data_IF_092598683513
#
_entry.id   IF_092598683513
#
_cell.length_a   1.000
_cell.length_b   1.000
_cell.length_c   1.000
_cell.angle_alpha   90.00
_cell.angle_beta   90.00
_cell.angle_gamma   90.00
#
_symmetry.space_group_name_H-M   'P 1'
#
loop_
_entity.id
_entity.type
_entity.pdbx_description
1 polymer ?
#
# COMPACT_ATOMS: atom_id res chain seq x y z
N UNK A 1 2.45 31.97 -18.48
CA UNK A 1 2.72 31.86 -17.10
C UNK A 1 2.62 29.90 -16.67
N UNK A 2 2.72 29.40 -17.54
CA UNK A 2 2.01 27.95 -17.33
C UNK A 2 2.92 26.86 -17.01
N UNK A 3 4.22 26.77 -17.39
CA UNK A 3 4.82 25.91 -17.69
C UNK A 3 5.65 25.05 -15.98
N UNK A 4 5.29 25.82 -15.28
CA UNK A 4 5.46 25.06 -13.40
C UNK A 4 4.74 24.15 -13.02
N UNK A 5 3.58 24.26 -13.61
CA UNK A 5 2.87 23.08 -12.46
C UNK A 5 2.89 21.64 -13.50
N UNK A 6 2.90 21.68 -14.56
CA UNK A 6 2.84 20.10 -15.32
C UNK A 6 3.92 18.95 -14.60
N UNK A 7 5.06 19.39 -14.14
CA UNK A 7 5.75 18.37 -13.98
C UNK A 7 5.63 18.05 -12.34
N UNK A 8 4.94 18.65 -11.35
CA UNK A 8 4.72 18.18 -10.17
C UNK A 8 3.14 17.52 -9.96
N UNK A 9 2.75 17.53 -11.53
CA UNK A 9 1.11 17.04 -11.80
C UNK A 9 1.65 15.18 -12.04
N UNK A 10 2.57 15.86 -13.39
CA UNK A 10 2.91 14.74 -13.79
C UNK A 10 3.85 13.19 -12.80
N UNK A 11 4.32 14.05 -11.69
CA UNK A 11 5.23 12.83 -11.01
C UNK A 11 4.54 12.31 -9.92
N UNK A 12 3.34 13.46 -9.39
CA UNK A 12 2.26 12.49 -8.95
C UNK A 12 1.66 11.69 -9.11
N UNK A 13 0.95 11.59 -10.24
CA UNK A 13 0.18 10.37 -11.45
C UNK A 13 1.14 9.89 -11.44
N UNK A 14 2.15 9.55 -11.64
CA UNK A 14 3.43 8.37 -11.67
C UNK A 14 3.60 7.40 -10.56
N UNK A 15 3.30 8.53 -9.20
CA UNK A 15 3.53 7.74 -7.77
C UNK A 15 2.37 7.51 -8.09
N UNK A 16 1.14 7.36 -7.89
CA UNK A 16 -0.47 6.89 -7.81
C UNK A 16 -0.12 5.65 -9.00
N UNK A 17 -0.04 5.36 -9.99
CA UNK A 17 -0.03 4.23 -10.37
C UNK A 17 0.84 3.15 -9.84
N UNK A 18 1.86 3.69 -9.58
CA UNK A 18 3.30 2.77 -9.39
C UNK A 18 2.38 2.21 -7.65
N UNK A 19 2.62 3.03 -6.53
CA UNK A 19 1.27 2.37 -5.57
C UNK A 19 0.70 1.09 -5.97
N UNK A 20 -0.37 1.74 -6.40
CA UNK A 20 -1.69 1.09 -7.27
C UNK A 20 -1.44 -0.29 -7.64
N UNK A 21 -0.24 -0.51 -8.36
CA UNK A 21 -0.03 -1.40 -9.55
C UNK A 21 0.76 -2.50 -8.18
N UNK A 22 1.52 -1.64 -7.30
CA UNK A 22 2.17 -2.70 -6.36
C UNK A 22 1.44 -3.23 -5.27
N UNK A 23 0.25 -2.50 -4.85
CA UNK A 23 -1.26 -3.18 -4.18
C UNK A 23 -1.85 -4.04 -4.98
N UNK A 24 -2.41 -4.15 -6.03
CA UNK A 24 -2.90 -5.22 -6.47
C UNK A 24 -1.92 -6.37 -7.24
N UNK A 25 -0.88 -6.35 -7.74
CA UNK A 25 -0.32 -7.42 -8.13
C UNK A 25 1.03 -7.94 -7.48
N UNK A 26 1.91 -7.38 -6.40
CA UNK A 26 3.29 -7.48 -5.77
C UNK A 26 4.40 -6.75 -6.57
N UNK A 27 5.24 -6.75 -5.96
CA UNK A 27 5.94 -5.38 -6.23
C UNK A 27 6.39 -5.56 -7.90
N UNK A 28 7.24 -7.27 -7.52
CA UNK A 28 7.67 -8.29 -8.55
C UNK A 28 6.96 -7.57 -10.18
N UNK A 29 5.41 -7.96 -10.12
CA UNK A 29 4.53 -7.73 -11.09
C UNK A 29 4.54 -6.09 -11.19
N UNK A 30 4.50 -5.38 -10.44
CA UNK A 30 4.17 -4.00 -10.70
C UNK A 30 5.72 -3.50 -11.52
N UNK A 31 6.71 -4.06 -11.53
CA UNK A 31 8.06 -3.97 -11.76
C UNK A 31 7.57 -3.93 -13.35
N UNK A 32 7.37 -4.80 -13.84
CA UNK A 32 6.56 -5.23 -15.45
C UNK A 32 6.12 -4.29 -15.88
N UNK A 33 4.76 -4.01 -15.19
CA UNK A 33 3.54 -3.55 -15.52
C UNK A 33 3.54 -2.07 -15.11
N UNK A 34 4.72 -0.90 -14.95
CA UNK A 34 5.21 -0.09 -14.72
C UNK A 34 5.46 0.26 -16.04
N UNK A 35 7.05 -0.85 -16.46
CA UNK A 35 7.61 -0.98 -17.49
C UNK A 35 6.78 -0.51 -18.73
N UNK A 36 5.47 -1.77 -18.83
CA UNK A 36 4.95 -1.62 -19.58
C UNK A 36 4.26 -0.36 -20.50
N UNK A 37 3.22 -0.09 -19.26
CA UNK A 37 2.27 1.34 -19.03
C UNK A 37 3.05 2.68 -19.52
N UNK A 38 4.33 2.61 -18.95
CA UNK A 38 4.89 3.95 -18.68
C UNK A 38 6.29 4.32 -19.43
N UNK A 39 6.89 3.12 -19.98
CA UNK A 39 8.70 2.58 -20.66
C UNK A 39 9.40 3.17 -19.41
N UNK A 40 9.36 3.37 -17.89
CA UNK A 40 9.84 3.59 -16.96
C UNK A 40 10.26 1.94 -16.28
N UNK A 41 12.13 2.21 -15.99
CA UNK A 41 12.08 0.96 -15.25
C UNK A 41 12.01 1.67 -13.86
N UNK A 42 11.12 0.60 -12.75
CA UNK A 42 10.72 1.16 -11.51
C UNK A 42 10.85 -0.41 -10.57
N UNK A 43 12.18 -0.51 -10.09
CA UNK A 43 12.66 -1.73 -9.14
C UNK A 43 11.91 -1.73 -8.06
N UNK A 44 11.76 -3.00 -7.37
CA UNK A 44 10.79 -3.20 -6.44
C UNK A 44 10.88 -2.87 -4.80
N UNK A 45 12.11 -2.38 -4.91
CA UNK A 45 12.44 -1.52 -3.49
C UNK A 45 12.08 -0.28 -3.74
N UNK A 46 12.37 0.42 -4.97
CA UNK A 46 12.41 1.98 -5.02
C UNK A 46 10.54 2.02 -4.84
N UNK A 47 9.69 0.92 -5.66
CA UNK A 47 8.29 0.92 -5.18
C UNK A 47 8.02 1.24 -3.52
N UNK A 48 8.66 0.12 -3.40
CA UNK A 48 7.77 -0.23 -1.60
C UNK A 48 8.28 1.19 -0.96
N UNK A 49 9.69 1.95 -1.25
CA UNK A 49 10.33 2.82 -0.19
C UNK A 49 8.87 3.80 0.37
N UNK A 50 8.03 4.83 -1.14
CA UNK A 50 6.94 5.66 -1.20
C UNK A 50 5.98 4.47 -0.19
N UNK A 51 5.55 3.30 -0.25
CA UNK A 51 4.63 2.88 0.58
C UNK A 51 4.66 2.85 1.60
N UNK A 52 5.85 2.61 2.37
CA UNK A 52 6.18 2.88 3.71
C UNK A 52 6.57 4.52 4.29
N UNK A 53 6.91 5.43 3.27
CA UNK A 53 7.04 6.23 3.57
C UNK A 53 5.97 7.30 3.13
N UNK A 54 4.92 7.08 2.67
CA UNK A 54 3.92 7.44 2.00
C UNK A 54 2.96 7.94 3.54
N UNK A 55 2.29 9.16 4.23
CA UNK A 55 1.51 9.62 5.37
C UNK A 55 0.02 8.95 4.26
N UNK A 56 -0.69 8.00 5.11
CA UNK A 56 -1.71 7.60 4.57
C UNK A 56 -2.97 8.72 5.27
N UNK A 57 -3.89 9.31 4.82
CA UNK A 57 -4.91 10.12 5.18
C UNK A 57 -6.13 9.01 6.19
N UNK A 58 -6.18 7.97 6.82
CA UNK A 58 -7.10 7.94 7.20
C UNK A 58 -8.11 8.03 7.18
N UNK A 59 -9.53 7.04 6.42
CA UNK A 59 -10.64 7.50 6.34
C UNK A 59 -11.41 7.88 7.34
N UNK A 60 -11.83 9.09 7.99
CA UNK A 60 -13.15 9.78 8.79
C UNK A 60 -13.50 8.86 8.68
N UNK A 61 -14.80 8.19 9.74
CA UNK A 61 -15.93 7.90 9.21
C UNK A 61 -17.01 8.89 9.26
N UNK A 62 -17.45 9.10 8.30
CA UNK A 62 -18.56 10.39 7.97
C UNK A 62 -19.75 9.95 8.20
N UNK A 63 -19.92 8.61 9.34
CA UNK A 63 -21.55 7.95 9.51
C UNK A 63 -21.29 7.21 10.63
N UNK A 64 -22.51 6.36 11.17
CA UNK A 64 -22.05 6.00 12.58
C UNK A 64 -22.32 4.37 11.73
N UNK A 65 -21.51 3.84 12.44
CA UNK A 65 -21.61 2.27 12.32
C UNK A 65 -22.02 1.15 12.86
N UNK A 66 -23.39 0.75 11.99
CA UNK A 66 -24.25 -0.02 13.00
C UNK A 66 -23.20 -1.69 13.09
N UNK A 67 -22.51 -1.79 12.46
CA UNK A 67 -22.16 -3.38 12.56
C UNK A 67 -20.49 -2.98 12.55
N UNK A 68 -19.75 -3.63 13.17
CA UNK A 68 -18.27 -4.45 13.24
C UNK A 68 -18.29 -5.71 12.85
N UNK A 69 -16.98 -6.32 12.24
CA UNK A 69 -16.27 -7.22 11.90
C UNK A 69 -15.15 -7.23 11.94
N UNK A 70 -14.72 -8.07 13.22
CA UNK A 70 -13.04 -7.89 13.78
C UNK A 70 -12.85 -9.35 13.49
N UNK A 71 -11.82 -9.42 12.70
CA UNK A 71 -10.82 -10.58 12.68
C UNK A 71 -9.87 -11.03 13.36
N UNK A 72 -9.20 -11.60 14.21
CA UNK A 72 -7.69 -11.76 14.70
C UNK A 72 -7.20 -13.35 14.33
N UNK A 73 -5.76 -13.12 13.81
CA UNK A 73 -4.98 -14.19 13.25
C UNK A 73 -3.26 -13.89 13.32
N UNK A 74 -2.50 -15.06 13.24
CA UNK A 74 -1.17 -14.65 13.58
C UNK A 74 -0.63 -14.64 11.67
N UNK A 75 0.22 -13.70 11.54
CA UNK A 75 0.93 -13.94 10.58
C UNK A 75 1.85 -14.07 10.68
N UNK A 76 3.42 -14.98 9.99
CA UNK A 76 4.31 -15.23 9.98
C UNK A 76 5.18 -13.83 9.07
N UNK A 77 5.43 -13.25 9.79
CA UNK A 77 6.49 -11.98 9.26
C UNK A 77 8.11 -13.10 8.84
N UNK A 78 8.57 -13.32 7.33
CA UNK A 78 10.18 -13.17 6.98
C UNK A 78 10.96 -12.61 7.08
N UNK A 79 11.41 -12.70 8.27
CA UNK A 79 13.22 -11.52 8.17
C UNK A 79 13.77 -11.95 6.96
N UNK A 80 15.04 -10.72 6.93
CA UNK A 80 15.76 -11.14 5.90
C UNK A 80 16.64 -12.26 5.83
N UNK A 81 17.17 -12.67 5.21
CA UNK A 81 18.07 -14.38 4.97
C UNK A 81 19.17 -13.91 6.72
N UNK A 82 19.15 -15.21 7.28
CA UNK A 82 19.47 -15.15 8.39
C UNK A 82 18.33 -14.39 9.66
N UNK A 83 17.69 -14.16 9.84
CA UNK A 83 17.19 -14.05 10.42
C UNK A 83 15.33 -14.66 10.73
N UNK A 84 15.88 -14.95 12.08
CA UNK A 84 14.11 -16.10 12.32
C UNK A 84 12.79 -15.50 12.19
N UNK A 85 12.12 -15.86 11.30
CA UNK A 85 10.67 -16.02 11.01
C UNK A 85 10.01 -15.73 12.86
N UNK A 86 8.84 -14.78 12.71
CA UNK A 86 8.48 -14.86 14.07
C UNK A 86 6.80 -14.37 13.52
N UNK A 87 6.33 -15.14 14.59
CA UNK A 87 4.56 -15.21 14.41
C UNK A 87 4.26 -13.36 14.88
N UNK A 88 3.11 -12.67 14.59
CA UNK A 88 2.75 -11.73 15.10
C UNK A 88 1.30 -11.91 15.12
N UNK A 89 0.77 -10.94 15.96
CA UNK A 89 -0.98 -11.21 16.11
C UNK A 89 -1.49 -9.91 15.06
N UNK A 90 -2.21 -10.02 14.15
CA UNK A 90 -2.95 -9.35 13.27
C UNK A 90 -4.17 -8.83 13.58
N UNK A 91 -5.09 -7.49 13.42
CA UNK A 91 -6.18 -7.56 13.90
C UNK A 91 -7.38 -6.79 12.61
N UNK A 92 -7.76 -7.79 11.49
CA UNK A 92 -8.43 -6.97 10.91
C UNK A 92 -10.05 -6.55 10.95
N UNK A 93 -10.59 -5.38 10.42
CA UNK A 93 -11.75 -4.73 11.25
C UNK A 93 -11.91 -4.28 9.74
N UNK A 94 -13.85 -4.97 9.73
CA UNK A 94 -14.35 -4.59 8.38
C UNK A 94 -15.81 -3.54 9.01
N UNK A 95 -16.18 -2.96 8.68
CA UNK A 95 -16.59 -1.62 9.05
C UNK A 95 -18.04 -1.50 8.09
N UNK A 96 -19.41 -1.79 8.57
CA UNK A 96 -20.68 -1.68 7.64
C UNK A 96 -20.45 -2.52 5.98
N UNK A 97 -19.56 -3.41 6.40
CA UNK A 97 -19.15 -4.14 4.69
C UNK A 97 -18.70 -3.05 3.34
N UNK A 98 -18.14 -1.89 4.06
CA UNK A 98 -18.00 -1.00 3.26
C UNK A 98 -16.00 -0.72 2.91
N UNK A 99 -15.76 -0.56 4.13
CA UNK A 99 -14.69 -0.46 4.92
C UNK A 99 -13.73 -1.16 5.22
N UNK A 100 -12.77 -2.15 5.00
CA UNK A 100 -11.71 -3.03 5.09
C UNK A 100 -10.34 -2.43 5.31
N UNK A 101 -9.50 -2.56 7.32
CA UNK A 101 -8.60 -1.88 7.28
C UNK A 101 -8.16 -3.00 8.55
N UNK A 102 -6.81 -3.62 8.13
CA UNK A 102 -5.66 -4.58 8.64
C UNK A 102 -4.81 -3.68 9.81
N UNK A 103 -4.41 -4.08 10.49
CA UNK A 103 -3.51 -3.52 11.92
C UNK A 103 -2.92 -4.93 12.12
N UNK A 104 -1.19 -4.69 11.61
CA UNK A 104 -0.21 -5.41 12.37
C UNK A 104 0.31 -5.05 13.72
N UNK A 105 0.20 -5.37 14.76
CA UNK A 105 1.21 -4.79 15.96
C UNK A 105 2.21 -5.26 15.93
N UNK A 106 3.55 -3.99 15.89
CA UNK A 106 4.57 -4.30 15.58
C UNK A 106 5.24 -4.31 17.01
#
# INVERSE_FOLDING_TARGET
MHQGYILPLLVNSFLEITLRLSANKSYQKAEIEIEVLTGVKVGHTTQQKPVLEQDWELPLAKQAISEVSVDGGKVRLRGKSQVACHWRDYKTVRLQGIYTNCFIFI
#
